data_IF_924191473361
#
_entry.id   IF_924191473361
#
_cell.length_a   1.000
_cell.length_b   1.000
_cell.length_c   1.000
_cell.angle_alpha   90.00
_cell.angle_beta   90.00
_cell.angle_gamma   90.00
#
_symmetry.space_group_name_H-M   'P 1'
#
loop_
_entity.id
_entity.type
_entity.pdbx_description
1 polymer ?
#
# COMPACT_ATOMS: atom_id res chain seq x y z
N UNK A 1 6.65 0.78 -12.07
CA UNK A 1 5.52 0.18 -11.26
C UNK A 1 4.74 1.66 -11.09
N UNK A 2 2.89 1.36 -11.20
CA UNK A 2 2.43 2.56 -10.85
C UNK A 2 1.47 2.23 -9.40
N UNK A 3 0.93 2.85 -8.91
CA UNK A 3 0.14 3.39 -7.74
C UNK A 3 -0.81 4.41 -8.03
N UNK A 4 -2.05 3.76 -7.46
CA UNK A 4 -3.17 4.77 -7.40
C UNK A 4 -3.80 5.04 -5.78
N UNK A 5 -3.90 6.02 -5.43
CA UNK A 5 -5.29 6.42 -3.92
C UNK A 5 -5.43 7.60 -5.18
N UNK A 6 -6.89 6.88 -4.41
CA UNK A 6 -8.54 7.03 -4.67
C UNK A 6 -9.56 7.88 -3.38
N UNK A 7 -9.71 9.36 -3.20
CA UNK A 7 -10.93 9.27 -2.20
C UNK A 7 -12.15 9.07 -3.69
N UNK A 8 -12.63 7.84 -2.83
CA UNK A 8 -14.14 7.64 -3.78
C UNK A 8 -15.38 8.19 -3.29
N UNK A 9 -15.39 8.90 -2.08
CA UNK A 9 -17.03 10.08 -2.26
C UNK A 9 -16.12 11.27 -2.96
N UNK A 10 -17.66 11.45 -3.78
CA UNK A 10 -17.78 12.89 -4.56
C UNK A 10 -17.59 14.31 -3.98
N UNK A 11 -16.74 15.26 -4.46
CA UNK A 11 -15.99 15.31 -5.60
C UNK A 11 -14.72 14.31 -5.94
N UNK A 12 -14.68 13.65 -6.70
CA UNK A 12 -13.60 12.83 -6.91
C UNK A 12 -12.14 13.22 -6.80
N UNK A 13 -11.06 12.61 -6.16
CA UNK A 13 -9.58 13.11 -6.24
C UNK A 13 -8.97 12.13 -6.11
N UNK A 14 -7.87 12.15 -7.02
CA UNK A 14 -6.89 10.82 -6.63
C UNK A 14 -5.52 11.65 -7.08
N UNK A 15 -4.25 10.77 -6.51
CA UNK A 15 -3.02 10.54 -6.61
C UNK A 15 -1.96 9.47 -7.48
N UNK A 16 -1.95 9.36 -8.81
CA UNK A 16 -0.65 8.16 -8.65
C UNK A 16 0.78 8.55 -8.39
N UNK A 17 1.04 7.35 -8.16
CA UNK A 17 2.63 7.60 -8.60
C UNK A 17 3.00 6.71 -9.42
N UNK A 18 3.65 7.22 -10.25
CA UNK A 18 4.80 6.45 -10.78
C UNK A 18 6.24 5.96 -10.06
N UNK A 19 6.45 4.93 -10.33
CA UNK A 19 7.78 4.49 -8.69
C UNK A 19 8.60 3.57 -10.00
N UNK A 20 9.81 3.36 -9.48
CA UNK A 20 10.86 2.39 -9.76
C UNK A 20 10.74 1.53 -8.54
N UNK A 21 10.97 -0.07 -8.41
CA UNK A 21 10.98 -0.88 -7.94
C UNK A 21 12.92 -1.09 -7.67
N UNK A 22 13.30 -0.73 -6.12
CA UNK A 22 14.43 -0.38 -4.98
C UNK A 22 14.55 -1.54 -4.74
N UNK A 23 13.90 -2.12 -4.33
CA UNK A 23 13.67 -3.83 -3.82
C UNK A 23 13.00 -4.64 -3.48
N UNK A 24 13.23 -5.89 -3.74
CA UNK A 24 12.58 -7.08 -3.90
C UNK A 24 12.99 -8.21 -2.40
N UNK A 25 12.34 -8.04 -1.16
CA UNK A 25 12.46 -8.96 -0.15
C UNK A 25 11.49 -10.01 0.08
N UNK A 26 11.98 -11.86 -0.60
CA UNK A 26 11.07 -12.71 -0.39
C UNK A 26 11.89 -13.74 0.73
N UNK A 27 11.30 -13.77 1.53
CA UNK A 27 9.96 -13.79 2.34
C UNK A 27 9.76 -12.24 2.60
N UNK A 28 8.53 -11.93 2.57
CA UNK A 28 8.47 -9.96 3.67
C UNK A 28 9.03 -10.60 4.82
N UNK A 29 9.38 -9.94 5.87
CA UNK A 29 10.20 -9.79 7.16
C UNK A 29 8.71 -10.28 7.98
N UNK A 30 8.32 -10.80 9.07
CA UNK A 30 7.30 -11.09 9.49
C UNK A 30 7.36 -9.31 10.50
N UNK A 31 8.11 -8.85 11.15
CA UNK A 31 7.53 -7.34 11.63
C UNK A 31 7.03 -6.74 10.77
N UNK A 32 7.37 -6.92 9.46
CA UNK A 32 7.06 -5.50 8.29
C UNK A 32 5.85 -5.79 8.08
N UNK A 33 5.49 -7.34 7.76
CA UNK A 33 4.05 -7.86 7.63
C UNK A 33 2.97 -7.54 8.50
N UNK A 34 3.26 -7.23 9.89
CA UNK A 34 2.56 -6.90 11.27
C UNK A 34 2.11 -5.76 11.20
N UNK A 35 3.25 -4.63 10.67
CA UNK A 35 2.91 -3.33 11.03
C UNK A 35 2.52 -2.76 9.80
N UNK A 36 2.44 -3.61 8.76
CA UNK A 36 1.39 -3.04 7.22
C UNK A 36 -0.05 -3.41 8.02
N UNK A 37 -0.21 -4.32 8.52
CA UNK A 37 -1.34 -4.90 9.06
C UNK A 37 -2.11 -4.19 9.76
N UNK A 38 -1.11 -3.59 10.86
CA UNK A 38 -1.79 -2.87 12.10
C UNK A 38 -2.07 -1.55 11.32
N UNK A 39 -1.80 -0.80 10.55
CA UNK A 39 -2.41 0.44 9.77
C UNK A 39 -3.74 0.01 9.84
N UNK A 40 -4.20 -1.10 8.75
CA UNK A 40 -5.76 -1.39 8.24
C UNK A 40 -6.22 -2.16 9.11
N UNK A 41 -5.61 -3.01 10.50
CA UNK A 41 -6.85 -3.36 10.88
C UNK A 41 -6.68 -3.44 12.75
N UNK A 42 -5.58 -2.97 13.04
CA UNK A 42 -5.38 -2.21 14.56
C UNK A 42 -4.74 -4.03 14.76
N UNK A 43 -4.16 -3.47 16.21
CA UNK A 43 -3.11 -4.32 16.75
C UNK A 43 -3.03 -5.84 16.61
N UNK A 44 -4.39 -6.23 17.33
CA UNK A 44 -4.90 -7.35 18.12
C UNK A 44 -5.28 -8.21 16.43
N UNK A 45 -5.89 -7.75 15.48
CA UNK A 45 -6.32 -7.92 13.94
C UNK A 45 -5.12 -8.11 13.12
N UNK A 46 -4.41 -7.72 13.36
CA UNK A 46 -3.06 -7.46 12.54
C UNK A 46 -1.78 -8.55 13.23
N UNK A 47 -2.18 -9.16 13.89
CA UNK A 47 -1.03 -10.36 14.82
C UNK A 47 -1.99 -11.64 14.59
N UNK A 48 -2.79 -11.68 14.25
CA UNK A 48 -3.30 -12.81 13.70
C UNK A 48 -3.59 -12.61 12.83
N UNK A 49 -3.42 -11.70 11.33
CA UNK A 49 -3.32 -11.77 9.97
C UNK A 49 -1.77 -12.22 9.95
N UNK A 50 -0.82 -12.12 10.52
CA UNK A 50 0.53 -11.95 10.32
C UNK A 50 0.41 -13.67 10.37
N UNK A 51 0.14 -13.72 11.50
CA UNK A 51 0.09 -15.09 12.03
C UNK A 51 -0.47 -16.87 10.94
N UNK A 52 -1.78 -16.03 10.75
CA UNK A 52 -2.21 -16.46 9.37
C UNK A 52 -1.49 -16.36 8.28
N UNK A 53 -0.72 -16.18 7.63
CA UNK A 53 0.43 -16.13 6.54
C UNK A 53 1.78 -16.58 7.11
N UNK A 54 1.51 -17.21 7.73
CA UNK A 54 3.30 -18.39 7.79
C UNK A 54 3.08 -19.51 7.35
N UNK A 55 3.31 -19.84 6.17
CA UNK A 55 4.11 -20.65 5.61
C UNK A 55 3.33 -20.83 4.12
N UNK A 56 2.73 -19.25 3.42
CA UNK A 56 2.52 -18.81 2.76
C UNK A 56 3.28 -18.03 1.98
N UNK A 57 3.41 -17.88 0.85
CA UNK A 57 4.46 -16.72 -0.19
C UNK A 57 4.05 -15.70 0.27
N UNK A 58 4.56 -14.88 0.65
CA UNK A 58 4.55 -13.25 0.52
C UNK A 58 5.43 -12.59 0.08
N UNK A 59 5.73 -11.18 -0.54
CA UNK A 59 6.72 -10.76 -0.93
C UNK A 59 6.93 -9.05 -0.98
N UNK A 60 8.10 -8.43 -0.55
CA UNK A 60 7.72 -6.73 -0.24
C UNK A 60 8.64 -6.03 -1.19
N UNK A 61 8.19 -5.41 -2.07
CA UNK A 61 7.82 -4.50 -2.86
C UNK A 61 8.61 -3.32 -2.51
N UNK A 62 9.66 -2.52 -2.18
CA UNK A 62 10.22 -1.22 -2.00
C UNK A 62 10.34 -0.67 -3.66
N UNK A 63 9.66 0.65 -3.26
CA UNK A 63 9.78 1.59 -4.44
C UNK A 63 10.16 2.75 -4.47
N UNK A 64 10.77 3.56 -4.98
CA UNK A 64 10.90 5.12 -4.92
C UNK A 64 10.40 5.99 -6.26
N UNK A 65 9.19 6.49 -5.38
CA UNK A 65 8.64 7.30 -6.58
C UNK A 65 9.08 7.95 -7.45
N UNK A 66 9.07 8.13 -8.56
CA UNK A 66 9.48 9.15 -9.88
C UNK A 66 8.70 10.17 -10.15
N UNK A 67 7.55 9.75 -10.16
CA UNK A 67 6.39 10.64 -10.91
C UNK A 67 5.40 10.95 -9.79
N UNK A 68 4.49 12.22 -10.02
CA UNK A 68 3.04 12.32 -9.12
C UNK A 68 2.46 13.08 -9.81
N UNK A 69 1.52 12.27 -9.94
CA UNK A 69 0.21 12.94 -11.05
C UNK A 69 -0.94 12.80 -9.74
N UNK A 70 -1.99 13.53 -10.10
CA UNK A 70 -3.22 14.25 -9.09
C UNK A 70 -3.97 14.69 -10.06
N UNK A 71 -5.54 14.39 -9.91
CA UNK A 71 -6.27 15.48 -9.91
C UNK A 71 -7.40 15.33 -8.90
N UNK A 72 -8.61 16.51 -9.37
CA UNK A 72 -9.14 16.76 -8.36
C UNK A 72 -10.80 17.69 -9.34
N UNK A 73 -11.86 17.07 -8.96
CA UNK A 73 -12.91 17.45 -9.69
C UNK A 73 -14.00 18.31 -8.70
N UNK A 74 -13.54 18.98 -7.71
CA UNK A 74 -14.61 19.69 -7.37
C UNK A 74 -15.09 21.03 -7.68
N UNK A 75 -14.41 21.56 -9.28
CA UNK A 75 -14.89 22.46 -9.97
C UNK A 75 -15.42 21.61 -10.90
N UNK A 76 -15.72 20.36 -10.91
CA UNK A 76 -16.48 19.92 -12.08
C UNK A 76 -18.21 19.90 -11.73
N UNK A 77 -18.42 20.06 -10.83
CA UNK A 77 -20.04 20.07 -9.79
C UNK A 77 -21.05 21.58 -10.19
#
# INVERSE_FOLDING_TARGET
>A
MSLVVQHEEPPYQYVVVEASVAEVTDPTPPEVLEEIAVRYLGEEAARQFARSRDGHANVLFTFRPDRWLSAEFSDEL
#
